data_IF_010092698310
#
_entry.id   IF_010092698310
#
_cell.length_a   1.000
_cell.length_b   1.000
_cell.length_c   1.000
_cell.angle_alpha   90.00
_cell.angle_beta   90.00
_cell.angle_gamma   90.00
#
_symmetry.space_group_name_H-M   'P 1'
#
loop_
_entity.id
_entity.type
_entity.pdbx_description
1 polymer ?
#
# COMPACT_ATOMS: atom_id res chain seq x y z
N UNK A 1 2.33 7.60 -10.87
CA UNK A 1 2.11 8.25 -9.64
C UNK A 1 0.87 7.45 -8.14
N UNK A 2 1.66 7.60 -7.53
CA UNK A 2 0.59 7.01 -6.30
C UNK A 2 -0.47 8.19 -6.03
N UNK A 3 -1.29 7.44 -5.26
CA UNK A 3 -2.18 9.25 -4.75
C UNK A 3 -2.08 9.19 -3.64
N UNK A 4 -0.90 9.76 -3.06
CA UNK A 4 0.02 10.15 -1.96
C UNK A 4 0.95 11.46 -2.43
N UNK A 5 1.10 11.41 -3.79
CA UNK A 5 2.32 11.97 -5.01
C UNK A 5 3.43 11.54 -4.58
N UNK A 6 3.69 10.12 -4.22
CA UNK A 6 5.01 9.15 -4.39
C UNK A 6 4.95 9.04 -5.89
N UNK A 7 6.24 9.04 -6.07
CA UNK A 7 6.56 8.30 -7.76
C UNK A 7 6.93 7.13 -6.93
N UNK A 8 6.29 6.02 -7.58
CA UNK A 8 6.94 4.45 -7.85
C UNK A 8 6.56 3.99 -8.52
N UNK A 9 8.09 3.29 -9.12
CA UNK A 9 8.33 2.75 -10.50
C UNK A 9 7.41 1.59 -10.74
N UNK A 10 7.27 1.50 -11.94
CA UNK A 10 6.07 0.63 -12.89
C UNK A 10 6.31 -1.21 -12.16
N UNK A 11 5.18 -1.34 -11.60
CA UNK A 11 5.23 -2.71 -11.33
C UNK A 11 4.41 -3.60 -11.69
N UNK A 12 4.27 -4.23 -13.05
CA UNK A 12 3.15 -4.67 -13.35
C UNK A 12 2.45 -6.20 -13.11
N UNK A 13 3.24 -6.65 -11.98
CA UNK A 13 3.28 -7.73 -11.27
C UNK A 13 2.02 -7.44 -10.23
N UNK A 14 2.47 -6.46 -9.75
CA UNK A 14 0.88 -5.56 -8.77
C UNK A 14 -0.44 -5.97 -9.62
N UNK A 15 -0.23 -5.29 -10.94
CA UNK A 15 -1.69 -5.54 -11.74
C UNK A 15 -1.99 -7.12 -12.18
N UNK A 16 -1.01 -8.21 -12.54
CA UNK A 16 -1.12 -9.10 -12.28
C UNK A 16 -1.83 -9.62 -10.99
N UNK A 17 -1.64 -9.55 -10.36
CA UNK A 17 -1.80 -10.03 -9.03
C UNK A 17 -3.22 -9.59 -8.12
N UNK A 18 -3.59 -8.29 -8.83
CA UNK A 18 -5.07 -7.60 -8.46
C UNK A 18 -5.82 -8.52 -9.59
N UNK A 19 -5.56 -8.50 -10.87
CA UNK A 19 -6.60 -9.21 -12.09
C UNK A 19 -6.49 -11.06 -11.46
N UNK A 20 -5.42 -11.38 -10.86
CA UNK A 20 -5.88 -13.05 -10.75
C UNK A 20 -6.46 -13.15 -9.77
N UNK A 21 -6.72 -11.73 -8.81
CA UNK A 21 -7.39 -12.14 -7.31
C UNK A 21 -9.24 -12.26 -7.85
N UNK A 22 -9.29 -10.93 -8.99
CA UNK A 22 -10.14 -10.92 -9.31
C UNK A 22 -11.11 -12.05 -10.60
N UNK A 23 -10.36 -12.96 -11.12
CA UNK A 23 -10.18 -14.14 -11.96
C UNK A 23 -10.45 -15.29 -10.85
N UNK A 24 -9.79 -15.53 -10.06
CA UNK A 24 -9.90 -16.54 -9.09
C UNK A 24 -11.40 -16.16 -8.13
N UNK A 25 -11.65 -14.97 -8.00
CA UNK A 25 -12.86 -14.84 -7.45
C UNK A 25 -14.35 -15.52 -7.99
N UNK A 26 -13.87 -15.34 -9.22
CA UNK A 26 -15.06 -16.17 -10.02
C UNK A 26 -14.67 -17.37 -10.41
N UNK A 27 -13.77 -18.07 -10.10
CA UNK A 27 -13.45 -19.03 -10.69
C UNK A 27 -12.75 -19.17 -12.17
N UNK A 28 -12.65 -18.29 -12.87
CA UNK A 28 -11.86 -18.09 -14.02
C UNK A 28 -10.73 -17.64 -14.22
N UNK A 29 -9.72 -18.63 -15.36
CA UNK A 29 -8.59 -17.75 -15.51
C UNK A 29 -7.31 -18.53 -15.03
N UNK A 30 -6.41 -18.47 -15.43
CA UNK A 30 -5.28 -18.68 -14.68
C UNK A 30 -3.75 -17.36 -14.50
N UNK A 31 -2.38 -17.72 -13.74
CA UNK A 31 -1.58 -16.62 -13.81
C UNK A 31 -1.16 -15.96 -15.22
N UNK A 32 -1.38 -17.07 -16.33
CA UNK A 32 -1.03 -16.74 -17.41
C UNK A 32 -1.66 -15.70 -17.96
N UNK A 33 -3.02 -15.89 -17.92
CA UNK A 33 -4.83 -14.93 -18.34
C UNK A 33 -4.22 -13.58 -17.73
N UNK A 34 -3.88 -13.71 -16.37
CA UNK A 34 -3.49 -12.01 -15.72
C UNK A 34 -2.16 -11.81 -16.24
N UNK A 35 -1.39 -12.30 -16.72
CA UNK A 35 -0.44 -11.73 -17.15
C UNK A 35 -0.42 -10.99 -18.93
N UNK A 36 -1.77 -11.75 -19.51
CA UNK A 36 -1.64 -11.27 -20.60
C UNK A 36 -2.51 -9.83 -20.49
N UNK A 37 -3.53 -9.87 -20.00
CA UNK A 37 -4.12 -8.71 -19.35
C UNK A 37 -3.66 -7.46 -18.62
N UNK A 38 -2.32 -7.82 -18.14
CA UNK A 38 -1.55 -7.00 -17.22
C UNK A 38 -0.54 -6.34 -18.40
N UNK A 39 -0.09 -7.16 -19.80
CA UNK A 39 0.55 -6.63 -20.66
C UNK A 39 -0.14 -6.25 -21.79
N UNK A 40 -1.43 -6.19 -22.17
CA UNK A 40 -2.36 -5.31 -22.80
C UNK A 40 -2.41 -4.01 -22.05
N UNK A 41 -2.65 -3.95 -20.53
CA UNK A 41 -2.98 -2.61 -19.38
C UNK A 41 -1.65 -2.06 -20.06
N UNK A 42 -0.25 -2.48 -19.59
CA UNK A 42 1.09 -1.75 -19.80
C UNK A 42 1.01 -1.03 -21.18
N UNK A 43 0.62 -1.76 -22.26
CA UNK A 43 0.74 -1.55 -23.81
C UNK A 43 -0.21 0.07 -24.33
N UNK A 44 -1.42 0.18 -23.58
CA UNK A 44 -2.09 0.93 -23.10
C UNK A 44 -2.23 2.02 -22.29
N UNK A 45 -1.33 1.98 -21.41
CA UNK A 45 -0.80 3.22 -20.31
C UNK A 45 0.84 3.63 -21.51
N UNK A 46 1.13 2.95 -22.16
CA UNK A 46 2.43 3.95 -22.41
C UNK A 46 1.93 4.48 -23.72
N UNK A 47 0.30 4.57 -24.65
CA UNK A 47 0.28 4.65 -25.81
C UNK A 47 -0.68 6.08 -24.97
N UNK A 48 -1.03 5.99 -23.93
CA UNK A 48 -2.27 7.02 -23.06
C UNK A 48 -1.37 8.03 -22.44
N UNK A 49 -0.52 7.63 -22.00
CA UNK A 49 0.72 8.25 -20.97
C UNK A 49 1.88 8.63 -21.21
N UNK A 50 2.22 7.78 -21.84
CA UNK A 50 3.94 7.81 -22.06
C UNK A 50 4.93 9.32 -22.66
N UNK A 51 3.78 9.98 -22.99
CA UNK A 51 4.30 11.29 -23.32
C UNK A 51 3.88 12.81 -22.58
N UNK A 52 2.50 12.47 -22.28
CA UNK A 52 1.93 13.52 -21.47
C UNK A 52 2.30 14.21 -19.95
N UNK A 53 1.41 12.86 -19.14
CA UNK A 53 1.69 12.82 -17.83
C UNK A 53 1.92 11.53 -17.22
N UNK A 54 2.47 11.70 -15.78
CA UNK A 54 2.45 10.16 -14.97
C UNK A 54 1.42 9.67 -14.57
N UNK A 55 0.98 8.71 -14.78
CA UNK A 55 -0.47 7.77 -14.78
C UNK A 55 -0.65 8.03 -13.14
N UNK A 56 -1.77 8.37 -12.63
CA UNK A 56 -2.36 7.60 -11.07
C UNK A 56 -2.36 6.57 -11.56
N UNK A 57 -2.63 5.53 -9.84
CA UNK A 57 -3.31 4.49 -9.55
C UNK A 57 -4.51 4.35 -10.33
N UNK A 58 -5.59 5.57 -9.92
CA UNK A 58 -6.79 5.35 -10.95
C UNK A 58 -6.66 4.98 -12.31
N UNK A 59 -5.84 5.86 -12.71
CA UNK A 59 -6.07 5.67 -14.23
C UNK A 59 -5.52 4.40 -14.70
N UNK A 60 -4.51 4.00 -13.83
CA UNK A 60 -4.33 2.30 -14.31
C UNK A 60 -5.26 1.19 -14.10
N UNK A 61 -6.24 1.22 -12.93
CA UNK A 61 -7.43 0.87 -12.20
C UNK A 61 -8.22 0.66 -13.52
N UNK A 62 -8.29 2.14 -13.67
CA UNK A 62 -10.06 2.44 -14.87
C UNK A 62 -9.39 1.75 -16.04
N UNK A 63 -7.81 1.92 -16.74
CA UNK A 63 -7.03 1.18 -17.47
C UNK A 63 -7.27 -0.85 -17.63
N UNK A 64 -6.89 -0.76 -16.28
CA UNK A 64 -7.64 -2.53 -16.01
C UNK A 64 -8.98 -3.03 -16.25
N UNK A 65 -9.90 -1.97 -15.93
CA UNK A 65 -11.29 -2.31 -15.89
C UNK A 65 -12.16 -2.20 -17.72
N UNK A 66 -11.24 -1.46 -18.29
CA UNK A 66 -11.74 -0.99 -19.62
C UNK A 66 -10.96 -2.44 -20.78
N UNK A 67 -10.12 -2.99 -19.84
CA UNK A 67 -9.21 -4.22 -20.50
C UNK A 67 -10.06 -5.39 -20.36
N UNK A 68 -10.28 -5.66 -19.41
CA UNK A 68 -11.20 -6.34 -18.92
C UNK A 68 -12.21 -6.97 -19.68
N UNK A 69 -12.76 -5.87 -20.02
CA UNK A 69 -14.87 -5.26 -20.60
C UNK A 69 -14.15 -5.56 -21.69
N UNK A 70 -13.44 -4.81 -22.63
CA UNK A 70 -12.84 -5.41 -23.92
C UNK A 70 -12.17 -6.47 -24.43
N UNK A 71 -11.70 -7.65 -23.48
CA UNK A 71 -11.22 -8.59 -23.64
C UNK A 71 -12.58 -9.80 -23.47
N UNK A 72 -13.95 -9.33 -22.98
CA UNK A 72 -15.02 -9.74 -22.71
C UNK A 72 -15.02 -10.79 -21.54
N UNK A 73 -14.08 -10.15 -20.66
CA UNK A 73 -14.10 -10.70 -19.17
C UNK A 73 -14.84 -10.36 -18.12
N UNK A 74 -16.27 -10.00 -18.60
CA UNK A 74 -17.03 -9.11 -18.15
C UNK A 74 -17.26 -8.79 -16.17
N UNK A 75 -16.87 -10.62 -16.22
CA UNK A 75 -17.15 -11.19 -14.51
C UNK A 75 -16.73 -11.02 -14.17
N UNK A 76 -15.31 -11.07 -14.42
CA UNK A 76 -13.93 -10.83 -14.02
C UNK A 76 -13.90 -9.31 -13.79
N UNK A 77 -14.24 -8.38 -14.56
CA UNK A 77 -14.11 -7.03 -14.84
C UNK A 77 -14.96 -6.43 -13.39
N UNK A 78 -16.59 -6.83 -13.36
CA UNK A 78 -17.41 -6.82 -11.98
C UNK A 78 -16.44 -7.28 -10.76
N UNK A 79 -15.68 -8.30 -10.50
CA UNK A 79 -15.41 -8.73 -9.59
C UNK A 79 -14.11 -8.00 -9.27
N UNK A 80 -13.46 -7.60 -10.04
CA UNK A 80 -12.08 -6.51 -10.14
C UNK A 80 -12.63 -5.30 -9.36
N UNK A 81 -13.58 -4.75 -9.83
CA UNK A 81 -14.28 -3.46 -9.17
C UNK A 81 -14.82 -3.44 -7.54
N UNK A 82 -15.67 -4.50 -7.41
CA UNK A 82 -16.48 -5.28 -6.07
C UNK A 82 -14.92 -4.87 -5.18
N UNK A 83 -13.59 -6.11 -5.72
CA UNK A 83 -12.57 -5.38 -4.74
C UNK A 83 -11.77 -4.48 -4.53
N UNK A 84 -11.87 -3.86 -5.91
CA UNK A 84 -11.40 -2.00 -5.44
C UNK A 84 -11.84 -1.65 -4.24
N UNK A 85 -13.52 -1.57 -4.55
CA UNK A 85 -14.55 -0.57 -3.87
C UNK A 85 -14.26 -1.07 -2.10
N UNK A 86 -14.19 -2.72 -1.97
CA UNK A 86 -13.69 -2.87 -0.68
C UNK A 86 -12.57 -2.51 -0.24
N UNK A 87 -11.52 -2.69 -1.09
CA UNK A 87 -10.64 -1.93 -0.42
C UNK A 87 -10.21 -0.62 -0.42
N UNK A 88 -11.09 0.04 -0.93
CA UNK A 88 -11.45 1.69 -0.58
C UNK A 88 -12.16 1.59 0.77
N UNK A 89 -13.06 1.15 0.47
CA UNK A 89 -13.78 1.55 2.34
C UNK A 89 -12.82 0.78 3.39
N UNK A 90 -12.30 0.08 3.07
CA UNK A 90 -11.41 -0.68 4.25
C UNK A 90 -10.15 0.31 4.75
N UNK A 91 -9.88 1.40 3.70
CA UNK A 91 -8.97 2.41 4.11
C UNK A 91 -9.32 3.27 4.60
N UNK A 92 -10.56 3.59 4.07
CA UNK A 92 -11.50 4.50 4.78
C UNK A 92 -11.96 4.19 6.27
N UNK A 93 -12.31 2.77 6.52
CA UNK A 93 -12.45 2.90 7.69
C UNK A 93 -11.70 2.63 8.79
N UNK A 94 -9.94 2.56 8.03
CA UNK A 94 -8.86 2.80 8.45
C UNK A 94 -8.37 4.11 9.10
N UNK A 95 -8.58 5.03 8.03
CA UNK A 95 -8.45 6.73 8.04
C UNK A 95 -9.57 6.89 9.39
N UNK A 96 -10.71 6.91 8.97
CA UNK A 96 -11.54 7.07 10.56
C UNK A 96 -11.54 6.71 11.83
N UNK A 97 -10.80 5.38 11.93
CA UNK A 97 -10.07 4.83 12.84
C UNK A 97 -9.07 5.54 13.76
N UNK A 98 -8.19 5.79 13.06
CA UNK A 98 -7.25 6.58 13.71
C UNK A 98 -6.36 8.25 13.10
N UNK A 99 -7.54 8.39 12.79
CA UNK A 99 -7.32 10.03 12.17
C UNK A 99 -6.31 10.63 10.88
N UNK A 100 -5.14 9.51 11.09
CA UNK A 100 -4.31 9.76 9.73
C UNK A 100 -4.09 8.26 8.69
N UNK A 101 -3.71 8.35 8.20
CA UNK A 101 -3.28 7.45 7.14
C UNK A 101 -2.43 5.86 7.20
N UNK A 102 -2.84 4.73 7.25
CA UNK A 102 -2.06 3.73 7.86
C UNK A 102 -1.40 3.98 6.42
N UNK A 103 -0.25 3.75 6.62
CA UNK A 103 1.50 3.82 5.66
C UNK A 103 1.96 2.65 5.75
N UNK A 104 1.98 1.41 6.46
CA UNK A 104 2.08 0.16 6.98
C UNK A 104 0.86 -1.45 6.09
N UNK A 105 0.17 -0.82 6.27
CA UNK A 105 -1.32 -1.43 5.64
C UNK A 105 -1.36 -2.81 7.04
N UNK A 106 -1.84 -2.28 7.89
CA UNK A 106 -1.91 -3.19 9.36
C UNK A 106 -3.56 -3.46 9.62
N UNK A 107 -3.46 -4.56 10.51
CA UNK A 107 -4.88 -5.27 10.49
C UNK A 107 -5.49 -4.11 11.29
N UNK A 108 -6.62 -3.86 11.44
CA UNK A 108 -7.73 -3.26 12.16
C UNK A 108 -7.11 -3.46 13.72
N UNK A 109 -6.96 -4.31 14.00
CA UNK A 109 -6.90 -4.85 15.73
C UNK A 109 -5.01 -4.16 15.54
N UNK A 110 -4.27 -4.42 15.12
CA UNK A 110 -3.15 -3.56 15.33
C UNK A 110 -2.99 -2.86 14.65
N UNK A 111 -3.77 -1.64 14.23
CA UNK A 111 -3.96 -0.18 14.44
C UNK A 111 -5.35 0.41 15.46
N UNK A 112 -5.84 -0.08 16.32
CA UNK A 112 -6.91 -0.01 17.11
C UNK A 112 -5.48 -0.44 19.21
N UNK A 113 -4.25 -0.91 18.85
CA UNK A 113 -3.76 -1.30 20.09
C UNK A 113 -2.60 -0.01 19.67
N UNK A 114 -2.06 0.15 18.32
CA UNK A 114 -1.26 1.39 18.64
C UNK A 114 -2.04 2.80 18.88
N UNK A 115 -3.29 3.15 18.61
CA UNK A 115 -4.06 4.18 18.68
C UNK A 115 -3.94 4.00 20.01
N UNK A 116 -4.60 3.34 20.62
CA UNK A 116 -4.62 3.20 22.23
C UNK A 116 -3.44 3.37 23.02
N UNK A 117 -2.36 2.75 22.35
CA UNK A 117 -0.93 2.86 23.53
C UNK A 117 0.09 3.73 23.15
N UNK A 118 0.50 3.81 21.45
CA UNK A 118 1.53 3.89 21.15
C UNK A 118 1.59 5.28 20.24
N UNK A 119 0.70 5.29 19.44
CA UNK A 119 0.20 6.49 18.65
C UNK A 119 0.55 7.94 19.14
N UNK A 120 1.48 9.29 18.73
CA UNK A 120 1.05 10.28 19.43
C UNK A 120 0.29 11.12 19.42
N UNK A 121 -0.14 11.75 20.08
CA UNK A 121 -1.71 13.15 19.99
C UNK A 121 -0.72 14.08 20.91
N UNK A 122 -1.66 15.07 20.04
CA UNK A 122 -1.55 16.73 20.48
C UNK A 122 -2.46 16.83 22.20
N UNK A 123 -2.02 17.52 22.09
CA UNK A 123 -3.11 18.30 23.48
C UNK A 123 -4.50 18.56 23.32
N UNK A 124 -5.26 18.12 22.16
CA UNK A 124 -6.43 18.22 21.73
C UNK A 124 -6.94 16.35 21.66
N UNK A 125 -5.79 15.35 22.10
CA UNK A 125 -5.89 14.21 22.16
C UNK A 125 -6.00 13.83 20.08
N UNK A 126 -5.97 14.39 19.36
CA UNK A 126 -5.98 13.78 18.27
C UNK A 126 -4.58 13.18 17.90
N UNK A 127 -4.44 12.00 16.85
CA UNK A 127 -3.38 11.30 16.43
C UNK A 127 -2.70 12.36 15.57
N UNK A 128 -1.57 12.42 15.45
CA UNK A 128 -0.76 13.54 14.55
C UNK A 128 0.77 12.72 13.79
N UNK A 129 0.93 11.30 14.09
CA UNK A 129 1.61 10.79 13.47
C UNK A 129 1.20 9.34 12.86
N UNK A 130 1.70 8.78 12.01
CA UNK A 130 1.32 7.58 11.38
C UNK A 130 1.82 6.49 11.70
N UNK A 131 1.50 4.58 11.57
CA UNK A 131 1.74 3.76 12.44
C UNK A 131 3.92 3.52 11.30
N UNK A 132 4.31 4.11 10.10
CA UNK A 132 5.38 4.40 9.78
C UNK A 132 5.72 5.41 10.54
N UNK A 133 5.22 6.64 10.88
CA UNK A 133 6.38 7.86 11.56
C UNK A 133 6.58 7.29 12.78
N UNK A 134 5.56 6.42 13.67
CA UNK A 134 5.58 5.74 15.08
C UNK A 134 6.87 5.33 15.19
N UNK A 135 6.85 3.82 14.51
CA UNK A 135 7.74 2.68 13.99
C UNK A 135 9.52 3.62 14.29
N UNK A 136 9.64 4.50 13.36
CA UNK A 136 10.80 5.96 12.94
C UNK A 136 11.03 6.47 14.34
N UNK A 137 9.91 7.10 15.15
CA UNK A 137 10.37 7.23 15.97
C UNK A 137 10.86 6.16 17.33
N UNK A 138 10.29 4.89 17.43
CA UNK A 138 11.31 4.20 18.09
C UNK A 138 11.85 3.72 17.63
N UNK A 139 12.46 3.28 16.46
CA UNK A 139 13.86 3.36 15.65
C UNK A 139 15.16 4.08 15.99
N UNK A 140 14.60 5.45 16.02
CA UNK A 140 15.72 6.50 16.33
C UNK A 140 15.55 6.92 17.96
N UNK A 141 14.42 6.23 18.99
CA UNK A 141 15.08 6.46 20.71
C UNK A 141 16.16 4.87 20.60
N UNK A 142 15.67 3.86 20.27
CA UNK A 142 17.06 2.35 20.19
C UNK A 142 18.13 3.02 19.68
N UNK A 143 18.01 3.55 18.56
CA UNK A 143 19.14 3.82 17.69
C UNK A 143 20.42 4.65 18.87
N UNK A 144 19.34 5.83 19.64
CA UNK A 144 19.93 6.48 20.44
C UNK A 144 21.09 6.00 21.47
N UNK A 145 20.67 4.73 22.01
CA UNK A 145 21.65 4.02 22.86
C UNK A 145 22.85 3.88 22.63
N UNK A 146 23.04 3.68 21.31
CA UNK A 146 24.42 3.37 20.43
C UNK A 146 25.36 5.06 20.70
N UNK A 147 25.16 5.89 20.76
CA UNK A 147 25.93 7.26 20.99
C UNK A 147 26.37 7.11 22.29
N UNK A 148 25.97 6.58 23.73
CA UNK A 148 27.00 6.41 24.34
C UNK A 148 28.26 5.23 24.88
N UNK A 149 28.01 4.31 23.33
CA UNK A 149 29.23 3.89 23.08
C UNK A 149 30.22 4.01 21.96
N UNK A 150 29.93 5.63 21.72
CA UNK A 150 30.54 5.97 20.36
C UNK A 150 30.34 5.91 18.73
N UNK A 151 29.46 5.25 18.65
CA UNK A 151 28.83 4.70 17.73
C UNK A 151 27.61 5.54 16.79
N UNK A 152 27.76 5.53 15.55
CA UNK A 152 27.13 6.60 14.92
C UNK A 152 25.53 5.65 14.80
N UNK A 153 24.24 6.28 15.17
CA UNK A 153 23.18 5.57 15.34
C UNK A 153 22.26 5.93 14.04
N UNK A 154 22.81 6.62 13.23
CA UNK A 154 22.02 6.48 11.81
C UNK A 154 21.72 5.15 11.25
N UNK A 155 22.97 4.43 11.42
CA UNK A 155 23.25 3.02 10.76
C UNK A 155 21.80 1.81 11.39
N UNK A 156 21.83 2.32 12.82
CA UNK A 156 21.32 1.69 13.87
C UNK A 156 19.97 1.80 13.76
N UNK A 157 19.57 3.00 13.40
CA UNK A 157 17.93 3.74 12.98
C UNK A 157 17.42 2.86 12.08
N UNK A 158 18.13 2.73 10.66
CA UNK A 158 17.77 2.25 9.70
C UNK A 158 17.32 0.79 9.87
N UNK A 159 17.75 0.02 10.25
CA UNK A 159 17.85 -1.23 10.75
C UNK A 159 17.05 -1.72 11.51
N UNK A 160 16.60 -1.02 12.60
CA UNK A 160 15.84 -1.07 13.40
C UNK A 160 14.19 -0.93 12.65
N UNK A 161 14.27 0.36 11.81
CA UNK A 161 13.00 0.86 11.75
C UNK A 161 12.34 -0.31 10.16
N UNK A 162 13.85 -0.76 9.48
CA UNK A 162 13.46 -1.47 8.70
C UNK A 162 12.94 -3.03 9.47
N UNK A 163 13.50 -3.41 10.49
CA UNK A 163 12.47 -5.04 11.62
C UNK A 163 11.46 -4.09 11.50
N UNK A 164 11.01 -3.53 12.18
CA UNK A 164 9.94 -3.27 12.90
C UNK A 164 8.74 -2.83 11.35
N UNK A 165 9.29 -2.44 10.20
CA UNK A 165 8.29 -1.79 9.19
C UNK A 165 8.27 -3.50 8.75
N UNK A 166 8.83 -4.75 8.36
CA UNK A 166 9.00 -5.63 8.02
C UNK A 166 8.02 -7.07 8.93
N UNK A 167 7.94 -5.93 10.30
CA UNK A 167 7.43 -7.11 11.28
C UNK A 167 8.20 -8.60 11.96
N UNK A 168 9.50 -7.81 11.83
CA UNK A 168 10.71 -9.13 12.15
C UNK A 168 10.81 -9.30 13.24
N UNK A 169 10.81 -8.06 13.77
CA UNK A 169 11.24 -6.90 15.53
C UNK A 169 10.11 -6.35 15.84
N UNK A 170 9.71 -6.20 17.14
CA UNK A 170 8.64 -5.31 17.85
C UNK A 170 9.36 -5.08 19.19
N UNK A 171 9.29 -3.98 19.51
CA UNK A 171 10.34 -3.97 21.02
C UNK A 171 8.75 -4.06 22.02
N UNK A 172 9.18 -4.57 23.03
CA UNK A 172 7.88 -5.31 24.34
C UNK A 172 7.93 -3.93 25.23
#
# INVERSE_FOLDING_TARGET
MKRDGRLEEWKPEKITQAVLKAMKAVGEGQLADAERVTGKVAVEVEKRFGGERIPTVEDVQDLVEETLMREGLTEVARAYIVYRRRRAEIRDIKKQLIGVRDDLKLSVNALSVLKRRYLLKDEHGRIVETPGQMFRRVARAIAQADKLYGRDPSKAEEKFHRLMTSLEFLPN
#
